data_IF_392723717327
#
_entry.id   IF_392723717327
#
_cell.length_a   1.000
_cell.length_b   1.000
_cell.length_c   1.000
_cell.angle_alpha   90.00
_cell.angle_beta   90.00
_cell.angle_gamma   90.00
#
_symmetry.space_group_name_H-M   'P 1'
#
loop_
_entity.id
_entity.type
_entity.pdbx_description
1 polymer ?
#
# COMPACT_ATOMS: atom_id res chain seq x y z
N UNK A 1 -23.75 -17.61 -9.89
CA UNK A 1 -24.01 -18.76 -9.51
C UNK A 1 -24.34 -18.68 -8.09
N UNK A 2 -25.23 -18.25 -6.92
CA UNK A 2 -24.99 -18.88 -5.41
C UNK A 2 -24.24 -17.59 -4.50
N UNK A 3 -24.80 -16.55 -4.23
CA UNK A 3 -24.15 -15.37 -3.28
C UNK A 3 -24.17 -16.35 -2.27
N UNK A 4 -23.80 -16.73 -1.27
CA UNK A 4 -24.19 -17.35 -0.04
C UNK A 4 -23.29 -16.80 1.45
N UNK A 5 -24.50 -16.16 1.63
CA UNK A 5 -24.56 -15.24 2.90
C UNK A 5 -24.09 -15.53 4.19
N UNK A 6 -23.69 -16.98 4.54
CA UNK A 6 -23.40 -17.63 5.63
C UNK A 6 -21.86 -17.78 5.45
N UNK A 7 -20.74 -17.63 6.01
CA UNK A 7 -19.78 -17.54 6.68
C UNK A 7 -19.09 -17.72 7.95
N UNK A 8 -18.93 -18.62 8.53
CA UNK A 8 -18.64 -18.24 9.74
C UNK A 8 -17.38 -17.47 10.13
N UNK A 9 -16.84 -17.13 11.07
CA UNK A 9 -15.53 -15.98 11.01
C UNK A 9 -14.65 -16.91 11.85
N UNK A 10 -13.93 -17.73 11.06
CA UNK A 10 -12.93 -18.48 11.23
C UNK A 10 -12.42 -19.48 10.31
N UNK A 11 -13.03 -19.51 8.46
CA UNK A 11 -12.52 -20.47 8.05
C UNK A 11 -11.84 -19.22 6.69
N UNK A 12 -9.90 -20.11 6.78
CA UNK A 12 -9.09 -19.64 5.90
C UNK A 12 -9.74 -20.27 4.61
N UNK A 13 -10.36 -19.27 3.34
CA UNK A 13 -10.33 -19.57 2.28
C UNK A 13 -9.39 -20.18 1.63
N UNK A 14 -9.59 -21.32 0.98
CA UNK A 14 -8.35 -22.29 0.56
C UNK A 14 -8.30 -21.47 -0.91
N UNK A 15 -7.43 -20.68 -1.10
CA UNK A 15 -6.99 -20.17 -1.98
C UNK A 15 -6.63 -21.02 -3.45
N UNK A 16 -7.14 -20.97 -4.40
CA UNK A 16 -6.73 -21.70 -5.96
C UNK A 16 -5.26 -21.18 -6.25
N UNK A 17 -4.86 -21.75 -6.79
CA UNK A 17 -3.05 -21.17 -7.12
C UNK A 17 -3.43 -19.73 -7.41
N UNK A 18 -4.05 -20.14 -8.78
CA UNK A 18 -4.52 -18.71 -9.88
C UNK A 18 -4.89 -17.53 -9.11
N UNK A 19 -5.79 -17.99 -8.02
CA UNK A 19 -6.28 -16.75 -6.79
C UNK A 19 -5.20 -15.93 -6.24
N UNK A 20 -4.22 -16.95 -5.87
CA UNK A 20 -3.33 -16.35 -4.78
C UNK A 20 -2.27 -15.65 -5.70
N UNK A 21 -2.11 -15.86 -7.17
CA UNK A 21 -0.75 -15.15 -8.12
C UNK A 21 -2.01 -13.80 -8.46
N UNK A 22 -3.02 -14.01 -8.78
CA UNK A 22 -3.90 -12.46 -9.05
C UNK A 22 -3.49 -11.52 -7.78
N UNK A 23 -4.34 -11.84 -6.50
CA UNK A 23 -4.13 -11.30 -5.19
C UNK A 23 -2.30 -10.70 -4.98
N UNK A 24 -1.50 -12.12 -5.55
CA UNK A 24 -0.28 -11.14 -5.27
C UNK A 24 0.24 -9.58 -6.48
N UNK A 25 -0.30 -10.35 -7.78
CA UNK A 25 -0.31 -9.32 -9.33
C UNK A 25 -1.07 -8.21 -8.59
N UNK A 26 -2.36 -7.84 -8.03
CA UNK A 26 -2.92 -6.93 -7.67
C UNK A 26 -2.46 -6.39 -6.24
N UNK A 27 -1.56 -6.21 -5.29
CA UNK A 27 -0.93 -6.23 -4.19
C UNK A 27 -0.32 -5.17 -4.57
N UNK A 28 0.60 -5.72 -5.69
CA UNK A 28 1.68 -5.11 -6.02
C UNK A 28 1.57 -3.66 -6.86
N UNK A 29 1.12 -4.20 -7.45
CA UNK A 29 0.01 -2.89 -8.43
C UNK A 29 -0.37 -1.66 -7.76
N UNK A 30 -1.30 -2.06 -6.74
CA UNK A 30 -1.82 -1.18 -5.47
C UNK A 30 -0.52 -0.62 -4.84
N UNK A 31 0.51 -1.44 -4.41
CA UNK A 31 1.57 -0.75 -3.78
C UNK A 31 2.18 -0.40 -4.58
N UNK A 32 2.33 0.40 -5.70
CA UNK A 32 2.82 0.94 -6.43
C UNK A 32 2.11 2.31 -6.88
N UNK A 33 0.98 2.31 -7.18
CA UNK A 33 -0.02 3.28 -6.88
C UNK A 33 0.18 4.09 -5.80
N UNK A 34 0.25 3.77 -4.39
CA UNK A 34 0.23 4.24 -3.30
C UNK A 34 1.46 5.11 -2.95
N UNK A 35 2.64 4.63 -3.59
CA UNK A 35 4.16 5.33 -3.83
C UNK A 35 4.02 6.36 -4.35
N UNK A 36 3.10 6.48 -5.58
CA UNK A 36 3.05 7.23 -6.77
C UNK A 36 2.31 8.55 -5.88
N UNK A 37 1.15 7.83 -5.89
CA UNK A 37 -0.11 8.97 -4.94
C UNK A 37 0.31 9.67 -4.01
N UNK A 38 1.23 9.26 -3.06
CA UNK A 38 1.77 9.49 -1.69
C UNK A 38 2.55 10.64 -2.44
N UNK A 39 3.93 10.24 -3.14
CA UNK A 39 4.59 11.10 -3.81
C UNK A 39 3.70 12.49 -4.31
N UNK A 40 2.88 12.45 -5.00
CA UNK A 40 2.45 13.32 -5.65
C UNK A 40 1.70 14.37 -4.32
N UNK A 41 1.07 13.71 -3.71
CA UNK A 41 0.41 14.82 -2.54
C UNK A 41 1.69 15.37 -1.60
N UNK A 42 2.67 14.38 -1.25
CA UNK A 42 3.79 15.18 -1.04
C UNK A 42 4.25 16.55 -1.80
N UNK A 43 4.63 16.32 -3.10
CA UNK A 43 5.06 17.19 -3.85
C UNK A 43 4.00 18.20 -3.87
N UNK A 44 2.59 18.39 -3.92
CA UNK A 44 1.94 19.31 -3.86
C UNK A 44 1.82 19.98 -2.34
N UNK A 45 1.95 19.53 -1.16
CA UNK A 45 2.05 19.50 0.08
C UNK A 45 3.16 20.85 0.42
N UNK A 46 4.24 20.28 -0.61
CA UNK A 46 5.65 21.09 -0.38
C UNK A 46 5.50 22.37 -1.37
N UNK A 47 4.84 22.53 -2.26
CA UNK A 47 4.45 24.03 -3.13
C UNK A 47 3.47 24.46 -2.25
N UNK A 48 2.56 24.08 -1.37
CA UNK A 48 1.87 25.05 -0.47
C UNK A 48 2.72 25.74 0.69
N UNK A 49 4.29 25.43 0.48
CA UNK A 49 4.79 25.43 1.79
C UNK A 49 5.69 26.71 1.06
N UNK A 50 5.79 26.99 -0.48
CA UNK A 50 6.43 27.97 -1.10
C UNK A 50 7.82 27.53 -1.61
N UNK A 51 7.85 26.10 -1.64
CA UNK A 51 9.37 25.68 -1.94
C UNK A 51 8.87 24.82 -3.14
N UNK A 52 9.77 24.79 -4.47
CA UNK A 52 9.67 24.08 -5.21
C UNK A 52 10.53 22.81 -5.19
N UNK A 53 9.57 21.83 -5.02
CA UNK A 53 9.70 20.50 -4.39
C UNK A 53 9.93 19.56 -5.62
N UNK A 54 10.97 19.22 -6.45
CA UNK A 54 10.84 18.16 -7.27
C UNK A 54 10.47 17.19 -7.37
N UNK A 55 9.27 16.56 -8.34
CA UNK A 55 8.83 15.35 -7.87
C UNK A 55 9.60 13.89 -7.46
N UNK A 56 10.64 13.80 -8.03
CA UNK A 56 11.84 13.17 -8.24
C UNK A 56 11.65 12.89 -6.65
N UNK A 57 12.37 13.91 -5.61
CA UNK A 57 12.88 13.75 -4.02
C UNK A 57 11.80 13.58 -3.64
N UNK A 58 10.18 13.69 -3.82
CA UNK A 58 9.29 13.32 -3.12
C UNK A 58 8.81 11.81 -3.28
N UNK A 59 9.46 11.46 -4.47
CA UNK A 59 9.40 10.22 -5.08
C UNK A 59 10.14 9.16 -4.28
N UNK A 60 11.64 9.44 -4.30
CA UNK A 60 12.75 9.16 -3.95
C UNK A 60 12.06 8.96 -1.98
N UNK A 61 11.71 9.89 -1.17
CA UNK A 61 11.54 9.65 -0.03
C UNK A 61 10.03 8.90 0.22
N UNK A 62 9.11 9.10 -0.33
CA UNK A 62 8.36 8.38 -0.35
C UNK A 62 8.51 6.82 -0.68
N UNK A 63 9.02 6.26 -1.63
CA UNK A 63 9.76 5.14 -1.88
C UNK A 63 10.71 3.96 -1.01
N UNK A 64 11.51 5.34 -0.21
CA UNK A 64 12.03 4.61 0.59
C UNK A 64 11.72 4.20 2.37
N UNK A 65 10.39 5.65 2.54
CA UNK A 65 9.67 5.49 3.27
C UNK A 65 8.71 4.64 3.15
N UNK A 66 8.18 4.01 2.26
CA UNK A 66 6.96 3.05 2.29
C UNK A 66 7.34 1.42 2.12
N UNK A 67 8.22 1.47 1.49
CA UNK A 67 9.95 -0.14 1.72
C UNK A 67 9.53 -0.92 3.23
N UNK A 68 9.48 -0.55 3.83
CA UNK A 68 9.21 -1.26 5.52
C UNK A 68 7.81 -2.21 5.28
N UNK A 69 7.06 -0.42 4.83
CA UNK A 69 5.76 -1.29 4.76
C UNK A 69 5.34 -2.59 3.69
N UNK A 70 5.97 -2.43 2.58
CA UNK A 70 6.05 -3.43 1.76
C UNK A 70 6.84 -5.09 2.14
N UNK A 71 8.05 -4.83 2.92
CA UNK A 71 8.55 -6.10 3.50
C UNK A 71 7.82 -6.69 4.88
N UNK A 72 6.89 -5.69 5.51
CA UNK A 72 5.63 -6.35 6.10
C UNK A 72 4.44 -7.05 5.77
N UNK A 73 3.87 -6.87 4.45
CA UNK A 73 3.50 -7.46 3.79
C UNK A 73 3.56 -8.65 3.89
N UNK A 74 4.93 -9.03 3.79
CA UNK A 74 5.32 -10.73 3.78
C UNK A 74 4.85 -11.27 5.01
N UNK A 75 4.27 -10.78 5.96
CA UNK A 75 3.77 -11.39 7.20
C UNK A 75 2.09 -11.38 7.29
N UNK A 76 1.41 -10.74 5.82
CA UNK A 76 0.31 -11.45 5.99
C UNK A 76 -0.18 -13.04 4.81
N UNK A 77 0.80 -13.58 4.61
CA UNK A 77 0.82 -14.44 4.13
C UNK A 77 0.60 -15.69 5.38
N UNK A 78 0.85 -15.70 6.58
CA UNK A 78 0.31 -15.80 8.20
C UNK A 78 -1.16 -16.02 8.20
N UNK A 79 -1.73 -17.55 8.26
CA UNK A 79 -3.12 -16.93 8.45
C UNK A 79 -4.14 -16.83 9.72
N UNK A 80 -3.12 -16.91 11.09
CA UNK A 80 -3.69 -16.02 12.29
C UNK A 80 -3.55 -14.69 12.51
N UNK A 81 -2.99 -13.48 11.90
CA UNK A 81 -2.77 -12.68 11.70
C UNK A 81 -3.90 -11.73 10.92
N UNK A 82 -4.36 -10.96 11.74
CA UNK A 82 -5.41 -10.18 10.84
C UNK A 82 -4.60 -8.95 10.14
N UNK A 83 -4.66 -8.46 9.26
CA UNK A 83 -4.48 -7.72 8.31
C UNK A 83 -4.09 -6.04 8.76
N UNK A 84 -4.90 -5.86 9.96
CA UNK A 84 -4.53 -4.61 10.74
C UNK A 84 -3.64 -4.88 11.41
N UNK A 85 -2.69 -5.91 11.56
CA UNK A 85 -1.24 -6.04 12.32
C UNK A 85 -0.40 -5.61 11.80
N UNK A 86 -0.05 -6.09 10.72
CA UNK A 86 0.66 -5.84 10.01
C UNK A 86 1.19 -4.51 9.37
N UNK A 87 -0.11 -3.84 9.11
CA UNK A 87 -0.68 -2.65 8.66
C UNK A 87 0.17 -1.61 9.64
N UNK A 88 -0.21 -2.04 10.84
CA UNK A 88 0.00 -0.91 12.06
C UNK A 88 1.37 -1.07 12.11
N UNK A 89 2.03 -2.05 12.16
CA UNK A 89 3.78 -2.26 12.18
C UNK A 89 4.30 -1.67 10.83
N UNK A 90 3.69 -2.04 9.79
CA UNK A 90 4.40 -1.75 8.66
C UNK A 90 3.99 0.36 8.63
N UNK A 91 3.42 0.41 9.28
CA UNK A 91 3.18 2.19 9.01
C UNK A 91 3.99 2.86 10.40
N UNK A 92 4.09 1.95 11.56
CA UNK A 92 5.09 2.18 12.78
C UNK A 92 6.89 2.41 11.76
N UNK A 93 6.94 1.40 10.89
CA UNK A 93 8.13 1.35 10.26
C UNK A 93 8.66 2.22 9.43
N UNK A 94 7.55 2.94 8.77
CA UNK A 94 7.52 3.78 7.36
C UNK A 94 7.77 5.26 8.60
N UNK A 95 6.88 5.55 9.67
CA UNK A 95 7.32 6.28 10.30
C UNK A 95 8.93 6.60 10.42
N UNK A 96 9.21 6.06 11.15
CA UNK A 96 11.04 5.88 11.60
C UNK A 96 11.82 5.78 10.55
N UNK A 97 11.41 5.51 9.02
CA UNK A 97 12.35 5.77 8.07
C UNK A 97 11.65 6.93 7.30
N UNK A 98 10.74 7.61 7.34
CA UNK A 98 10.22 9.01 7.05
C UNK A 98 11.20 10.08 7.90
N UNK A 99 10.85 9.80 9.13
CA UNK A 99 11.94 10.87 9.87
C UNK A 99 13.41 11.18 9.82
N UNK A 100 13.49 9.64 8.95
CA UNK A 100 15.34 10.02 8.71
C UNK A 100 15.61 10.48 7.06
N UNK A 101 14.23 9.88 6.35
CA UNK A 101 14.13 10.09 5.06
C UNK A 101 13.80 11.52 4.36
N UNK A 102 13.30 11.98 5.47
CA UNK A 102 13.00 13.55 4.87
C UNK A 102 14.50 14.49 4.77
N UNK A 103 15.10 14.55 6.20
CA UNK A 103 15.91 15.77 6.25
C UNK A 103 17.41 15.37 5.28
N UNK A 104 16.98 13.94 4.98
CA UNK A 104 18.31 13.49 3.96
C UNK A 104 18.16 13.62 2.55
N UNK A 105 16.94 13.87 2.21
CA UNK A 105 16.48 13.65 0.22
C UNK A 105 15.83 15.07 0.15
N UNK A 106 15.06 15.95 1.25
CA UNK A 106 14.34 17.41 1.16
C UNK A 106 15.22 18.27 1.58
N UNK A 107 16.37 18.32 2.66
CA UNK A 107 16.64 18.61 3.00
C UNK A 107 16.07 20.11 3.27
N UNK A 108 14.89 20.02 4.33
CA UNK A 108 14.26 21.35 4.61
C UNK A 108 14.75 21.82 5.57
N UNK A 109 14.88 23.26 5.91
CA UNK A 109 15.59 24.52 6.78
C UNK A 109 14.62 23.61 8.38
N UNK A 110 15.91 24.28 9.09
CA UNK A 110 15.51 23.73 10.21
C UNK A 110 13.69 23.88 11.04
N UNK A 111 13.60 25.15 10.83
CA UNK A 111 12.20 25.64 11.05
C UNK A 111 10.88 24.72 10.40
N UNK A 112 11.00 24.11 9.77
CA UNK A 112 9.38 23.36 8.82
C UNK A 112 9.89 21.79 8.86
N UNK A 113 11.11 21.64 9.17
CA UNK A 113 11.48 19.70 8.44
C UNK A 113 10.42 18.97 9.81
N UNK A 114 9.98 19.38 10.82
CA UNK A 114 8.56 18.73 11.90
C UNK A 114 7.80 18.68 10.44
N UNK A 115 7.20 19.90 9.94
CA UNK A 115 6.22 20.08 9.74
C UNK A 115 5.61 19.10 8.25
N UNK A 116 7.06 19.29 7.30
CA UNK A 116 6.42 18.20 6.04
C UNK A 116 7.35 16.89 6.89
N UNK A 117 7.63 16.06 7.97
CA UNK A 117 7.39 15.30 8.19
C UNK A 117 5.80 14.79 8.63
N UNK A 118 5.33 15.74 9.38
CA UNK A 118 4.19 15.22 10.19
C UNK A 118 3.07 14.93 8.61
N UNK A 119 3.30 16.00 7.73
CA UNK A 119 2.34 15.66 6.30
C UNK A 119 2.88 14.33 5.45
N UNK A 120 4.18 14.36 5.20
CA UNK A 120 4.52 12.39 5.07
C UNK A 120 3.75 11.61 5.76
N UNK A 121 4.33 11.68 7.22
CA UNK A 121 3.39 10.55 7.95
C UNK A 121 1.90 10.14 7.46
N UNK A 122 1.33 11.80 7.88
CA UNK A 122 -0.19 11.73 7.51
C UNK A 122 -0.84 11.11 6.29
N UNK A 123 -0.26 11.75 5.37
CA UNK A 123 -0.10 11.23 3.61
C UNK A 123 0.55 9.57 3.55
N UNK A 124 1.34 9.09 4.03
CA UNK A 124 1.67 7.65 4.49
C UNK A 124 0.70 7.16 4.93
N UNK A 125 0.05 7.01 6.12
CA UNK A 125 -0.86 6.55 6.75
C UNK A 125 -2.29 6.53 5.82
N UNK A 126 -2.65 7.97 5.43
CA UNK A 126 -3.88 7.72 5.13
C UNK A 126 -4.08 6.68 3.40
N UNK A 127 -2.93 7.04 2.46
CA UNK A 127 -2.69 6.55 1.40
C UNK A 127 -2.63 4.79 2.03
N UNK A 128 -1.67 4.11 2.55
CA UNK A 128 -1.61 3.14 3.41
C UNK A 128 -3.09 2.55 3.76
N UNK A 129 -3.50 2.95 4.88
CA UNK A 129 -4.81 2.53 5.19
C UNK A 129 -5.70 2.91 4.27
N UNK A 130 -5.96 3.48 3.42
CA UNK A 130 -6.77 3.56 1.86
C UNK A 130 -6.56 2.12 1.19
N UNK A 131 -5.38 1.87 1.12
CA UNK A 131 -4.61 0.27 0.52
C UNK A 131 -5.18 -1.20 1.54
N UNK A 132 -4.99 -0.68 2.46
CA UNK A 132 -5.42 -1.67 3.52
C UNK A 132 -7.14 -1.90 3.88
N UNK A 133 -7.75 -1.31 3.36
CA UNK A 133 -9.06 -0.96 3.54
C UNK A 133 -9.72 -1.93 1.46
N UNK A 134 -9.10 -1.29 0.66
CA UNK A 134 -9.52 -1.71 -0.62
C UNK A 134 -8.90 -3.51 -0.38
N UNK A 135 -8.17 -4.13 0.25
CA UNK A 135 -7.32 -5.51 0.55
C UNK A 135 -8.92 -6.13 1.38
N UNK A 136 -9.18 -5.61 2.47
CA UNK A 136 -10.20 -5.95 2.92
C UNK A 136 -11.83 -6.36 2.34
N UNK A 137 -11.89 -5.32 2.14
CA UNK A 137 -12.83 -5.66 0.59
C UNK A 137 -12.48 -6.69 -0.65
N UNK A 138 -11.93 -6.05 -1.28
CA UNK A 138 -11.71 -7.43 -1.96
C UNK A 138 -11.63 -8.65 -1.65
N UNK A 139 -11.58 -8.87 0.29
CA UNK A 139 -11.37 -10.52 0.21
C UNK A 139 -12.81 -10.51 0.24
N UNK A 140 -13.56 -9.30 1.13
CA UNK A 140 -15.41 -9.86 1.33
C UNK A 140 -15.57 -10.03 -0.05
N UNK A 141 -15.23 -10.01 -1.53
CA UNK A 141 -15.80 -10.24 -2.99
C UNK A 141 -16.72 -9.55 -3.18
N UNK A 142 -16.78 -8.18 -2.43
CA UNK A 142 -17.59 -6.93 -3.03
C UNK A 142 -17.89 -6.46 -4.59
N UNK A 143 -16.27 -6.82 -4.86
CA UNK A 143 -16.44 -5.90 -6.50
C UNK A 143 -16.25 -6.64 -7.55
N UNK A 144 -17.24 -6.32 -8.15
CA UNK A 144 -17.61 -7.17 -9.21
C UNK A 144 -16.38 -7.24 -10.41
N UNK A 145 -15.48 -6.06 -10.35
CA UNK A 145 -14.42 -6.23 -11.69
C UNK A 145 -13.01 -7.16 -10.88
N UNK A 146 -13.39 -7.62 -9.87
CA UNK A 146 -12.08 -8.83 -9.47
C UNK A 146 -12.10 -10.00 -10.05
N UNK A 147 -13.69 -10.42 -10.58
CA UNK A 147 -13.84 -11.98 -11.54
C UNK A 147 -13.03 -11.45 -12.52
N UNK A 148 -13.04 -10.15 -13.02
CA UNK A 148 -12.09 -9.65 -14.36
C UNK A 148 -11.12 -9.94 -14.05
N UNK A 149 -10.37 -9.51 -13.25
CA UNK A 149 -8.83 -9.26 -13.00
C UNK A 149 -8.70 -11.46 -12.63
N UNK A 150 -9.02 -11.90 -11.95
CA UNK A 150 -8.98 -13.10 -11.65
C UNK A 150 -8.41 -14.19 -13.32
N UNK A 151 -9.42 -13.53 -13.83
CA UNK A 151 -10.27 -14.54 -15.57
C UNK A 151 -8.63 -13.59 -16.59
N UNK A 152 -8.43 -12.50 -16.26
CA UNK A 152 -6.94 -11.62 -16.97
C UNK A 152 -5.18 -12.40 -16.64
N UNK A 153 -5.88 -12.41 -15.55
CA UNK A 153 -4.18 -13.23 -15.19
C UNK A 153 -4.37 -14.70 -15.35
N UNK A 154 -5.69 -15.55 -15.25
CA UNK A 154 -5.43 -17.02 -15.61
C UNK A 154 -5.39 -16.91 -17.02
N UNK A 155 -5.81 -16.15 -18.24
CA UNK A 155 -5.65 -16.21 -19.30
C UNK A 155 -3.69 -15.90 -19.74
N UNK A 156 -3.34 -15.13 -18.97
CA UNK A 156 -1.66 -14.83 -18.88
C UNK A 156 -1.14 -16.40 -18.44
N UNK A 157 -1.49 -16.74 -17.57
CA UNK A 157 -0.92 -18.36 -16.97
C UNK A 157 -0.91 -19.11 -18.24
N UNK A 158 -1.97 -19.37 -18.62
CA UNK A 158 -2.33 -20.40 -19.47
C UNK A 158 -1.59 -20.20 -21.35
N UNK A 159 -1.19 -19.10 -21.25
CA UNK A 159 -0.09 -18.28 -22.70
C UNK A 159 1.17 -19.25 -22.34
N UNK A 160 1.47 -19.28 -21.15
CA UNK A 160 2.85 -19.80 -20.71
C UNK A 160 3.42 -21.00 -20.63
N UNK A 161 2.50 -21.70 -20.68
CA UNK A 161 2.37 -23.55 -20.52
C UNK A 161 2.05 -24.22 -22.03
#
# INVERSE_FOLDING_TARGET
>A
MGANINRPLGGIKHFTPTEGVAYGVFEVVVSILVVLISAFFLQSGMKAFGKEATFEKALVTMGYGLLPLICVKILNVIPWMTPWIPWAMGVYFAWRVLYRAVPRVMKPEHAYALGVFIMAATIATLCTGAACMTRFLAMEGKFAWWDSIVAFVGNLLKISG
#
